data_IF_590620683634
#
_entry.id   IF_590620683634
#
_cell.length_a   1.000
_cell.length_b   1.000
_cell.length_c   1.000
_cell.angle_alpha   90.00
_cell.angle_beta   90.00
_cell.angle_gamma   90.00
#
_symmetry.space_group_name_H-M   'P 1'
#
loop_
_entity.id
_entity.type
_entity.pdbx_description
1 polymer ?
#
# COMPACT_ATOMS: atom_id res chain seq x y z
N UNK A 1 2.83 -10.18 16.38
CA UNK A 1 1.54 -10.73 15.69
C UNK A 1 2.15 -10.96 14.08
N UNK A 2 2.04 -12.24 13.57
CA UNK A 2 2.91 -12.53 12.46
C UNK A 2 1.18 -12.39 11.45
N UNK A 3 1.95 -12.53 10.39
CA UNK A 3 0.64 -12.50 9.02
C UNK A 3 2.23 -13.18 7.76
N UNK A 4 1.36 -13.95 7.14
CA UNK A 4 2.04 -14.45 5.53
C UNK A 4 0.70 -14.22 4.75
N UNK A 5 1.01 -13.70 3.88
CA UNK A 5 0.36 -12.79 2.52
C UNK A 5 1.92 -13.80 1.44
N UNK A 6 0.59 -14.44 0.36
CA UNK A 6 1.39 -14.79 -0.86
C UNK A 6 0.91 -13.65 -1.92
N UNK A 7 2.17 -13.63 -2.45
CA UNK A 7 1.85 -12.48 -3.40
C UNK A 7 2.21 -13.31 -5.25
N UNK A 8 1.69 -13.21 -5.73
CA UNK A 8 1.92 -13.66 -7.64
C UNK A 8 2.54 -12.55 -8.08
N UNK A 9 3.33 -13.50 -8.99
CA UNK A 9 4.46 -12.58 -9.59
C UNK A 9 3.84 -12.20 -10.72
N UNK A 10 2.55 -12.94 -11.21
CA UNK A 10 1.72 -11.79 -12.22
C UNK A 10 0.77 -11.34 -11.84
N UNK A 11 0.50 -10.56 -12.62
CA UNK A 11 -0.98 -9.36 -12.58
C UNK A 11 -2.19 -10.14 -11.76
N UNK A 12 -2.30 -9.57 -10.77
CA UNK A 12 -3.31 -9.73 -9.86
C UNK A 12 -4.59 -10.09 -10.48
N UNK A 13 -5.59 -11.07 -10.70
CA UNK A 13 -6.52 -11.44 -11.81
C UNK A 13 -7.97 -11.18 -11.36
N UNK A 14 -8.03 -9.84 -10.59
CA UNK A 14 -9.39 -8.93 -10.55
C UNK A 14 -10.51 -9.65 -11.63
N UNK A 15 -10.04 -9.18 -12.74
CA UNK A 15 -10.79 -9.14 -14.05
C UNK A 15 -10.97 -10.59 -14.69
N UNK A 16 -10.47 -11.60 -14.35
CA UNK A 16 -10.95 -12.37 -14.29
C UNK A 16 -12.06 -13.02 -13.68
N UNK A 17 -11.86 -12.78 -12.06
CA UNK A 17 -12.28 -12.98 -10.88
C UNK A 17 -14.02 -12.44 -11.20
N UNK A 18 -13.60 -10.78 -11.47
CA UNK A 18 -15.23 -10.31 -12.14
C UNK A 18 -15.86 -10.72 -12.85
N UNK A 19 -15.31 -11.13 -14.12
CA UNK A 19 -15.99 -11.43 -15.12
C UNK A 19 -16.46 -13.04 -15.15
N UNK A 20 -15.54 -13.61 -14.13
CA UNK A 20 -16.29 -15.05 -14.53
C UNK A 20 -17.42 -15.66 -13.56
N UNK A 21 -17.45 -14.66 -12.12
CA UNK A 21 -18.43 -14.79 -11.46
C UNK A 21 -19.62 -13.98 -12.00
N UNK A 22 -19.69 -13.05 -12.51
CA UNK A 22 -20.51 -11.99 -13.26
C UNK A 22 -21.57 -12.99 -13.89
N UNK A 23 -20.65 -14.44 -14.70
CA UNK A 23 -21.52 -15.23 -15.58
C UNK A 23 -21.74 -16.75 -14.63
N UNK A 24 -22.36 -16.72 -13.19
CA UNK A 24 -21.94 -17.60 -12.79
C UNK A 24 -23.43 -17.91 -12.40
N UNK A 25 -24.57 -18.34 -11.60
CA UNK A 25 -26.09 -18.55 -11.12
C UNK A 25 -25.61 -18.58 -9.79
N UNK A 26 -26.84 -18.14 -9.06
CA UNK A 26 -26.72 -18.21 -7.47
C UNK A 26 -26.45 -19.61 -7.04
N UNK A 27 -26.09 -20.94 -8.04
CA UNK A 27 -26.73 -22.58 -7.83
C UNK A 27 -24.98 -23.04 -7.82
N UNK A 28 -24.54 -22.32 -8.65
CA UNK A 28 -23.34 -22.07 -8.56
C UNK A 28 -22.33 -21.94 -8.12
N UNK A 29 -20.90 -22.87 -7.48
CA UNK A 29 -20.11 -22.37 -6.92
C UNK A 29 -19.41 -20.93 -7.16
N UNK A 30 -18.87 -20.25 -6.50
CA UNK A 30 -17.96 -18.82 -6.71
C UNK A 30 -16.40 -19.51 -7.23
N UNK A 31 -16.56 -18.59 -8.22
CA UNK A 31 -14.99 -18.66 -8.68
C UNK A 31 -14.12 -18.02 -7.96
N UNK A 32 -13.11 -18.40 -7.42
CA UNK A 32 -12.03 -18.12 -6.33
C UNK A 32 -10.41 -17.81 -7.05
N UNK A 33 -10.12 -16.96 -6.10
CA UNK A 33 -8.80 -16.28 -6.15
C UNK A 33 -7.73 -17.93 -6.75
N UNK A 34 -7.79 -18.67 -6.18
CA UNK A 34 -7.14 -20.29 -6.61
C UNK A 34 -7.65 -21.16 -7.67
N UNK A 35 -9.16 -20.71 -8.21
CA UNK A 35 -9.08 -21.61 -9.64
C UNK A 35 -8.79 -20.33 -10.78
N UNK A 36 -8.20 -19.40 -10.78
CA UNK A 36 -7.49 -18.75 -11.50
C UNK A 36 -6.09 -19.45 -12.33
N UNK A 37 -5.69 -20.13 -11.35
CA UNK A 37 -4.15 -20.32 -11.36
C UNK A 37 -2.70 -19.55 -11.24
N UNK A 38 -3.62 -17.96 -10.68
CA UNK A 38 -2.72 -17.44 -10.55
C UNK A 38 -1.27 -17.75 -9.58
N UNK A 39 -1.72 -18.58 -8.70
CA UNK A 39 -0.35 -19.41 -7.89
C UNK A 39 0.28 -20.66 -8.43
N UNK A 40 -0.25 -21.29 -10.13
CA UNK A 40 0.36 -22.43 -10.37
C UNK A 40 2.08 -21.92 -10.79
N UNK A 41 2.52 -23.42 -11.00
CA UNK A 41 4.31 -23.27 -10.96
C UNK A 41 5.07 -22.47 -9.77
N UNK A 42 4.33 -22.44 -8.57
CA UNK A 42 4.69 -22.00 -7.23
C UNK A 42 5.59 -20.12 -7.92
N UNK A 43 4.83 -20.03 -8.71
CA UNK A 43 5.33 -18.39 -9.27
C UNK A 43 4.72 -17.36 -8.73
N UNK A 44 5.20 -17.49 -7.02
CA UNK A 44 4.39 -16.23 -6.30
C UNK A 44 5.99 -16.29 -5.12
N UNK A 45 5.65 -14.87 -4.23
CA UNK A 45 6.01 -14.90 -3.13
C UNK A 45 5.56 -15.01 -1.82
N UNK A 46 6.69 -15.90 -0.69
CA UNK A 46 5.69 -15.77 0.47
C UNK A 46 6.16 -14.23 0.91
N UNK A 47 5.17 -13.54 2.08
CA UNK A 47 5.85 -12.02 2.45
C UNK A 47 5.33 -12.71 4.08
N UNK A 48 6.10 -12.44 5.01
CA UNK A 48 5.81 -12.74 6.01
C UNK A 48 5.94 -11.35 6.96
N UNK A 49 5.34 -10.59 7.61
CA UNK A 49 4.99 -9.71 8.64
C UNK A 49 4.98 -9.97 9.80
N UNK A 50 6.12 -9.51 10.39
CA UNK A 50 5.97 -9.55 12.22
C UNK A 50 6.03 -8.14 12.61
N UNK A 51 5.63 -8.26 13.54
CA UNK A 51 5.08 -7.05 14.58
C UNK A 51 5.44 -7.53 16.09
N UNK A 52 5.93 -6.97 16.64
CA UNK A 52 6.92 -6.92 18.08
C UNK A 52 6.63 -5.87 18.67
N UNK A 53 5.99 -5.43 19.76
CA UNK A 53 6.09 -4.31 20.64
C UNK A 53 7.46 -4.37 21.65
N UNK A 54 8.50 -3.12 21.41
CA UNK A 54 9.69 -3.51 22.64
C UNK A 54 8.89 -2.18 23.69
N UNK A 55 7.98 -1.83 23.62
CA UNK A 55 7.03 -1.26 24.61
C UNK A 55 5.52 -0.49 24.24
N UNK A 56 5.01 -0.17 25.18
CA UNK A 56 3.66 0.82 24.41
C UNK A 56 3.76 1.42 23.80
N UNK A 57 4.59 1.90 23.70
CA UNK A 57 5.01 3.02 22.11
C UNK A 57 5.80 2.84 20.87
N UNK A 58 6.51 1.71 21.38
CA UNK A 58 7.34 0.63 20.61
C UNK A 58 7.19 -0.33 19.93
N UNK A 59 6.90 0.13 18.42
CA UNK A 59 6.64 -1.27 17.82
C UNK A 59 7.73 -1.47 16.78
N UNK A 60 7.98 -2.58 16.24
CA UNK A 60 8.74 -3.01 15.74
C UNK A 60 8.48 -4.05 14.45
N UNK A 61 8.32 -3.74 13.08
CA UNK A 61 8.15 -4.65 12.02
C UNK A 61 9.43 -4.99 11.24
N UNK A 62 9.64 -6.61 11.05
CA UNK A 62 10.01 -7.24 10.50
C UNK A 62 9.42 -7.89 8.74
N UNK A 63 9.57 -7.66 7.91
CA UNK A 63 9.30 -7.96 6.69
C UNK A 63 10.01 -8.92 5.85
N UNK A 64 9.99 -9.96 5.47
CA UNK A 64 10.54 -11.69 5.03
C UNK A 64 10.02 -11.72 3.95
N UNK A 65 10.75 -11.92 2.81
CA UNK A 65 10.07 -11.71 1.36
C UNK A 65 10.87 -13.29 1.27
N UNK A 66 10.08 -14.65 0.25
CA UNK A 66 10.71 -16.25 0.13
C UNK A 66 10.31 -15.84 -1.70
N UNK A 67 11.14 -15.66 -2.62
CA UNK A 67 10.66 -16.12 -3.75
C UNK A 67 10.61 -17.49 -3.73
N UNK A 68 9.54 -18.26 -3.99
CA UNK A 68 8.66 -19.38 -4.19
C UNK A 68 9.31 -19.94 -5.83
N UNK A 69 9.11 -19.09 -6.67
CA UNK A 69 9.31 -19.36 -8.13
C UNK A 69 10.92 -20.04 -8.17
N UNK A 70 11.15 -20.56 -9.47
CA UNK A 70 12.05 -21.28 -10.19
C UNK A 70 13.14 -20.12 -10.47
N UNK A 71 12.86 -19.60 -10.79
CA UNK A 71 13.72 -18.07 -11.39
C UNK A 71 13.72 -16.74 -10.51
N UNK A 72 14.92 -16.01 -10.60
CA UNK A 72 14.67 -14.94 -10.30
C UNK A 72 13.15 -13.38 -10.51
N UNK A 73 12.87 -13.04 -9.45
CA UNK A 73 11.67 -12.26 -10.09
C UNK A 73 11.91 -10.61 -9.07
N UNK A 74 11.50 -9.60 -9.48
CA UNK A 74 11.61 -8.49 -8.67
C UNK A 74 10.50 -8.10 -7.84
N UNK A 75 10.75 -7.73 -6.83
CA UNK A 75 9.38 -6.69 -6.34
C UNK A 75 9.74 -6.01 -5.61
N UNK A 76 8.65 -5.01 -5.78
CA UNK A 76 8.91 -3.79 -4.83
C UNK A 76 8.05 -3.59 -3.56
N UNK A 77 8.46 -3.19 -2.38
CA UNK A 77 8.06 -3.63 -0.77
C UNK A 77 8.05 -2.52 -0.66
N UNK A 78 6.57 -2.19 0.05
CA UNK A 78 6.17 -0.58 -0.08
C UNK A 78 5.79 -0.32 1.52
N UNK A 79 6.20 -0.73 2.53
CA UNK A 79 6.05 -0.44 3.82
C UNK A 79 5.58 0.79 3.76
N UNK A 80 3.98 1.06 4.15
CA UNK A 80 3.07 2.53 4.38
C UNK A 80 2.46 2.95 5.57
N UNK A 81 2.93 4.14 5.79
CA UNK A 81 2.66 4.85 6.90
C UNK A 81 1.07 5.80 6.54
N UNK A 82 0.02 5.23 6.93
CA UNK A 82 -1.21 5.87 7.14
C UNK A 82 -2.44 6.01 8.03
N UNK A 83 -3.14 7.20 7.78
CA UNK A 83 -4.01 7.23 9.45
C UNK A 83 -5.54 7.06 8.46
N UNK A 84 -6.39 6.58 9.02
CA UNK A 84 -7.81 6.52 8.45
C UNK A 84 -8.39 7.89 8.25
N UNK A 85 -8.53 8.30 6.82
CA UNK A 85 -9.04 9.21 6.25
C UNK A 85 -10.06 9.92 6.96
N UNK A 86 -10.41 10.24 8.13
CA UNK A 86 -11.45 10.92 9.61
C UNK A 86 -12.41 11.92 9.04
N UNK A 87 -11.17 12.81 7.99
CA UNK A 87 -10.81 14.07 8.12
C UNK A 87 -11.78 14.54 7.14
N UNK A 88 -11.88 13.35 6.21
CA UNK A 88 -12.84 13.63 4.92
C UNK A 88 -14.27 13.47 5.28
N UNK A 89 -14.71 13.30 6.13
CA UNK A 89 -15.78 13.56 6.94
C UNK A 89 -16.48 14.94 7.24
N UNK A 90 -15.68 15.06 7.96
CA UNK A 90 -15.99 16.86 8.38
C UNK A 90 -15.58 17.74 7.92
N UNK A 91 -16.22 18.46 7.36
CA UNK A 91 -15.32 19.92 6.55
C UNK A 91 -15.02 20.75 7.86
N UNK A 92 -13.54 20.81 7.32
CA UNK A 92 -12.59 21.52 8.14
C UNK A 92 -11.51 20.36 9.66
N UNK A 93 -12.13 19.52 9.69
CA UNK A 93 -11.52 18.62 10.68
C UNK A 93 -10.08 18.64 10.08
N UNK A 94 -9.36 18.62 11.88
CA UNK A 94 -7.54 18.89 10.93
C UNK A 94 -7.16 17.29 10.50
N UNK A 95 -6.08 17.56 9.62
CA UNK A 95 -5.71 16.24 9.09
C UNK A 95 -4.13 15.98 9.54
N UNK A 96 -3.72 14.51 9.62
CA UNK A 96 -2.51 14.19 10.12
C UNK A 96 -1.23 14.94 9.08
N UNK A 97 -0.15 15.18 9.32
CA UNK A 97 0.88 15.67 8.85
C UNK A 97 1.92 14.48 8.66
N UNK A 98 2.39 13.78 7.84
CA UNK A 98 3.65 13.32 7.73
C UNK A 98 4.61 13.46 6.88
N UNK A 99 6.17 13.89 6.80
CA UNK A 99 6.86 14.57 6.35
C UNK A 99 8.62 13.54 6.55
N UNK A 100 9.34 14.18 5.44
CA UNK A 100 10.59 13.56 5.74
C UNK A 100 11.06 14.49 6.59
N UNK A 101 11.91 13.97 7.77
CA UNK A 101 13.20 14.15 8.62
C UNK A 101 14.45 13.65 8.69
N UNK A 102 15.45 13.67 8.64
CA UNK A 102 16.54 13.08 8.18
C UNK A 102 16.41 11.57 7.99
N UNK A 103 16.02 11.26 6.94
CA UNK A 103 15.86 10.05 6.27
C UNK A 103 14.48 9.29 6.81
N UNK A 104 13.97 9.89 7.83
CA UNK A 104 12.71 8.84 8.51
C UNK A 104 11.80 9.68 8.20
N UNK A 105 10.25 9.01 8.34
CA UNK A 105 8.92 9.77 8.34
C UNK A 105 8.64 10.16 9.54
N UNK A 106 8.83 11.26 10.06
CA UNK A 106 7.72 11.95 11.09
C UNK A 106 6.23 12.03 10.44
N UNK A 107 5.64 11.55 11.69
CA UNK A 107 3.98 11.69 11.40
C UNK A 107 3.74 12.54 12.70
N UNK A 108 2.38 13.37 12.79
CA UNK A 108 1.68 14.11 13.75
C UNK A 108 0.44 13.75 13.32
N UNK A 109 -0.44 13.33 14.31
CA UNK A 109 -1.55 13.30 13.93
C UNK A 109 -2.20 13.66 15.45
N UNK A 110 -3.63 14.75 15.09
CA UNK A 110 -4.37 15.70 15.92
C UNK A 110 -4.90 15.13 17.36
N UNK A 111 -4.96 13.41 17.41
CA UNK A 111 -5.79 12.96 18.33
C UNK A 111 -4.53 12.18 18.92
N UNK A 112 -3.49 11.50 17.85
CA UNK A 112 -2.71 10.60 18.59
C UNK A 112 -1.33 11.20 18.67
N UNK A 113 -0.54 12.15 18.51
CA UNK A 113 0.28 12.80 18.54
C UNK A 113 1.86 12.13 17.41
N UNK A 114 2.40 12.73 18.06
CA UNK A 114 3.53 12.54 17.10
C UNK A 114 3.94 10.98 17.28
N UNK A 115 4.64 9.99 15.78
CA UNK A 115 5.32 9.01 15.92
C UNK A 115 6.37 9.05 14.66
N UNK A 116 7.51 8.38 14.88
CA UNK A 116 8.42 8.34 13.66
C UNK A 116 8.36 6.80 13.44
N UNK A 117 8.39 6.72 11.89
CA UNK A 117 8.67 5.33 11.54
C UNK A 117 10.32 5.83 10.80
N UNK A 118 11.32 4.67 11.22
CA UNK A 118 12.22 4.58 10.87
C UNK A 118 12.43 2.95 10.15
N UNK A 119 13.26 3.30 8.49
CA UNK A 119 13.15 1.98 7.93
C UNK A 119 14.94 1.90 8.22
N UNK A 120 15.58 0.42 8.37
CA UNK A 120 16.87 0.15 8.26
C UNK A 120 16.98 0.33 6.69
N UNK A 121 18.51 0.60 6.42
CA UNK A 121 18.79 0.54 5.46
C UNK A 121 18.86 2.47 4.82
N UNK A 122 19.00 2.05 3.95
CA UNK A 122 18.54 3.09 2.58
C UNK A 122 17.56 3.18 2.20
N UNK A 123 16.43 3.81 2.30
CA UNK A 123 14.99 3.93 1.41
C UNK A 123 14.82 5.04 0.88
N UNK A 124 14.10 4.76 -0.33
CA UNK A 124 13.17 6.00 -1.09
C UNK A 124 12.41 6.08 -0.69
N UNK A 125 12.45 7.30 0.46
CA UNK A 125 10.82 7.76 0.82
C UNK A 125 9.80 8.52 0.21
N UNK A 126 8.81 8.06 -0.42
CA UNK A 126 7.38 8.77 -1.21
C UNK A 126 6.30 9.31 -0.52
N UNK A 127 5.72 10.08 -1.12
CA UNK A 127 4.68 10.92 -0.08
C UNK A 127 3.39 11.06 -0.98
N UNK A 128 2.16 10.86 -0.36
CA UNK A 128 1.29 11.38 -1.35
C UNK A 128 0.08 11.55 -0.02
N UNK A 129 -1.52 11.86 -0.64
CA UNK A 129 -2.22 12.42 0.26
C UNK A 129 -2.97 11.11 0.32
N UNK A 130 -3.86 10.90 1.05
CA UNK A 130 -4.99 9.68 1.83
C UNK A 130 -5.99 9.62 1.00
N UNK A 131 -6.29 10.40 0.18
CA UNK A 131 -7.58 10.83 -0.69
C UNK A 131 -7.62 9.86 -2.32
N UNK A 132 -8.60 9.35 -1.99
CA UNK A 132 -9.14 8.35 -3.49
C UNK A 132 -9.27 9.65 -4.52
N UNK A 133 -8.89 8.70 -5.88
CA UNK A 133 -8.20 9.31 -6.78
C UNK A 133 -9.67 9.53 -7.67
N UNK A 134 -10.33 11.31 -7.61
CA UNK A 134 -12.12 11.17 -7.99
C UNK A 134 -12.11 11.57 -9.34
N UNK A 135 -10.56 12.03 -9.93
CA UNK A 135 -10.89 11.79 -11.38
C UNK A 135 -11.06 10.78 -11.82
N UNK A 136 -10.15 9.55 -11.41
CA UNK A 136 -10.26 8.43 -11.71
C UNK A 136 -11.51 7.54 -11.87
N UNK A 137 -12.36 7.77 -10.99
CA UNK A 137 -13.32 7.03 -9.96
C UNK A 137 -14.53 7.41 -10.71
N UNK A 138 -14.86 8.70 -10.74
CA UNK A 138 -15.93 9.35 -10.49
C UNK A 138 -15.80 10.69 -11.27
N UNK A 139 -14.69 10.95 -12.62
CA UNK A 139 -14.77 11.59 -13.36
C UNK A 139 -14.62 13.33 -12.75
N UNK A 140 -14.24 13.31 -11.11
CA UNK A 140 -14.46 14.38 -10.35
C UNK A 140 -13.00 15.25 -10.18
N UNK A 141 -13.10 16.55 -10.41
CA UNK A 141 -11.43 16.88 -9.74
C UNK A 141 -10.66 16.50 -8.86
N UNK A 142 -9.96 15.93 -8.78
CA UNK A 142 -8.90 16.08 -7.49
C UNK A 142 -8.46 17.30 -6.78
N UNK A 143 -8.36 16.83 -5.15
CA UNK A 143 -8.16 18.12 -4.20
C UNK A 143 -6.69 18.00 -4.13
N UNK A 144 -5.88 17.14 -4.70
CA UNK A 144 -4.46 17.21 -4.80
C UNK A 144 -3.89 16.67 -6.08
N UNK A 145 -3.42 16.69 -6.72
CA UNK A 145 -2.56 16.08 -7.96
C UNK A 145 -2.02 14.67 -7.38
N UNK A 146 -1.18 14.63 -6.17
CA UNK A 146 -0.91 13.43 -5.24
C UNK A 146 -1.93 12.66 -4.58
N UNK A 147 -2.78 11.73 -5.03
CA UNK A 147 -3.80 10.81 -4.43
C UNK A 147 -3.57 9.62 -3.97
N UNK A 148 -4.44 9.15 -3.48
CA UNK A 148 -4.22 7.67 -2.58
C UNK A 148 -2.91 6.55 -3.48
N UNK A 149 -3.59 6.50 -5.02
CA UNK A 149 -2.81 5.65 -5.89
C UNK A 149 -1.95 5.77 -6.37
N UNK A 150 -1.09 7.24 -5.91
CA UNK A 150 0.31 8.07 -6.95
C UNK A 150 1.43 6.60 -6.60
N UNK A 151 1.54 5.87 -5.60
CA UNK A 151 2.56 5.40 -5.72
C UNK A 151 2.82 3.58 -6.89
N UNK A 152 1.55 3.60 -7.01
CA UNK A 152 1.00 2.33 -8.28
C UNK A 152 1.49 3.24 -9.60
N UNK A 153 1.35 4.55 -9.66
CA UNK A 153 1.50 5.69 -10.51
C UNK A 153 3.31 5.74 -10.54
N UNK A 154 3.86 6.03 -9.78
CA UNK A 154 5.01 6.32 -9.55
C UNK A 154 6.28 4.89 -9.60
N UNK A 155 5.63 3.53 -8.77
CA UNK A 155 6.32 2.64 -9.12
C UNK A 155 5.99 1.62 -10.49
N UNK A 156 5.64 1.14 -10.99
CA UNK A 156 4.16 0.60 -12.15
C UNK A 156 4.74 1.54 -13.48
N UNK A 157 4.65 2.99 -13.60
CA UNK A 157 4.16 3.66 -14.72
C UNK A 157 5.24 4.33 -14.92
N UNK A 158 6.16 4.85 -14.24
CA UNK A 158 7.19 5.34 -14.01
C UNK A 158 7.32 7.12 -14.12
N UNK A 159 6.41 7.14 -13.33
CA UNK A 159 5.41 8.62 -13.42
C UNK A 159 5.86 9.69 -11.86
N UNK A 160 7.42 10.53 -12.39
CA UNK A 160 8.05 10.63 -11.31
C UNK A 160 7.00 11.87 -10.50
N UNK A 161 6.20 12.79 -11.23
CA UNK A 161 5.52 13.66 -10.87
C UNK A 161 4.24 12.91 -9.87
N UNK A 162 4.09 11.69 -10.16
CA UNK A 162 2.94 11.42 -9.39
C UNK A 162 2.60 11.30 -7.77
N UNK A 163 3.82 11.39 -7.36
CA UNK A 163 4.35 11.87 -5.79
C UNK A 163 5.06 12.54 -5.25
N UNK A 164 4.29 13.44 -4.23
CA UNK A 164 4.59 14.65 -3.50
C UNK A 164 5.84 14.77 -3.53
N UNK A 165 6.60 16.23 -3.98
CA UNK A 165 8.11 16.52 -4.43
C UNK A 165 8.66 17.48 -3.37
N UNK A 166 7.44 17.92 -2.65
CA UNK A 166 7.56 18.36 -0.85
C UNK A 166 7.99 17.76 -0.10
N UNK A 167 8.01 16.20 -0.31
CA UNK A 167 8.29 14.88 0.85
C UNK A 167 7.15 15.41 1.52
N UNK A 168 6.20 15.40 1.51
CA UNK A 168 5.14 15.38 2.79
C UNK A 168 3.73 14.71 2.34
N UNK A 169 2.85 14.76 3.27
CA UNK A 169 1.30 14.32 2.50
C UNK A 169 0.65 13.48 4.12
N UNK A 170 -0.39 12.77 4.03
CA UNK A 170 -1.47 12.72 5.00
C UNK A 170 -0.78 10.37 4.84
N UNK A 171 -0.38 10.25 3.66
CA UNK A 171 0.73 8.89 3.67
C UNK A 171 1.80 8.98 3.19
N UNK A 172 2.40 8.21 3.07
CA UNK A 172 3.80 8.00 3.06
C UNK A 172 4.70 6.48 3.00
N UNK A 173 5.41 5.96 2.14
CA UNK A 173 5.68 4.79 2.34
C UNK A 173 7.19 4.95 1.97
N UNK A 174 7.70 3.95 2.54
CA UNK A 174 9.68 3.90 2.04
C UNK A 174 9.04 2.25 1.04
N UNK A 175 10.63 2.67 0.26
CA UNK A 175 10.64 1.59 -0.89
C UNK A 175 12.09 1.46 -1.05
#
# INVERSE_FOLDING_TARGET
MKYLYKYPQREFPYRDLVESNRRRSREEMEYELLDTGVFDDDRYFDVFVEYAKQDAEDILVRISVHNRGPETARLHLLPTLWFRNTWSWKKGAPKPNLREANGAIEARHPELGSCTLLCEGSAELLFTENESNAERLWSQPNPSPWVKDAFHRHVVAGEAGAVNPARSGTKASAR
#
